data_IF_778795319004
#
_entry.id   IF_778795319004
#
_cell.length_a   1.000
_cell.length_b   1.000
_cell.length_c   1.000
_cell.angle_alpha   90.00
_cell.angle_beta   90.00
_cell.angle_gamma   90.00
#
_symmetry.space_group_name_H-M   'P 1'
#
loop_
_entity.id
_entity.type
_entity.pdbx_description
1 polymer ?
#
# COMPACT_ATOMS: atom_id res chain seq x y z
N UNK A 1 18.42 -9.08 5.58
CA UNK A 1 17.79 -9.12 7.25
C UNK A 1 16.30 -8.22 6.59
N UNK A 2 15.31 -8.51 6.85
CA UNK A 2 14.11 -8.30 6.95
C UNK A 2 13.80 -7.70 8.30
N UNK A 3 12.97 -6.15 7.71
CA UNK A 3 12.25 -6.09 9.27
C UNK A 3 10.80 -5.19 8.65
N UNK A 4 9.83 -4.96 9.90
CA UNK A 4 8.59 -3.91 10.00
C UNK A 4 8.38 -3.06 11.09
N UNK A 5 8.16 -2.18 10.86
CA UNK A 5 7.94 -0.86 11.31
C UNK A 5 6.83 -0.33 11.39
N UNK A 6 5.62 -0.01 12.86
CA UNK A 6 4.92 0.46 13.02
C UNK A 6 4.37 1.85 13.79
N UNK A 7 4.13 2.92 13.55
CA UNK A 7 3.94 3.93 14.33
C UNK A 7 2.65 4.56 14.22
N UNK A 8 1.80 5.09 15.79
CA UNK A 8 0.67 5.42 16.09
C UNK A 8 0.62 6.42 16.62
N UNK A 9 -0.17 7.48 16.08
CA UNK A 9 -0.65 8.82 16.85
C UNK A 9 -1.92 8.33 17.12
N UNK A 10 -2.49 8.05 18.31
CA UNK A 10 -4.26 7.54 18.28
C UNK A 10 -5.39 8.07 18.61
N UNK A 11 -4.87 10.01 18.38
CA UNK A 11 -5.52 10.66 19.26
C UNK A 11 -6.84 10.86 18.48
N UNK A 12 -8.25 10.90 18.07
CA UNK A 12 -9.47 10.96 17.31
C UNK A 12 -9.19 12.15 16.75
N UNK A 13 -8.84 13.26 16.53
CA UNK A 13 -8.74 14.47 16.13
C UNK A 13 -7.90 14.63 14.68
N UNK A 14 -6.79 13.87 15.16
CA UNK A 14 -6.11 13.46 14.37
C UNK A 14 -5.76 12.07 14.14
N UNK A 15 -5.98 11.40 13.88
CA UNK A 15 -5.55 10.02 14.16
C UNK A 15 -4.47 9.71 12.67
N UNK A 16 -3.39 8.60 13.00
CA UNK A 16 -2.55 8.28 11.67
C UNK A 16 -1.62 7.27 12.14
N UNK A 17 -1.11 6.40 11.40
CA UNK A 17 -0.64 5.21 11.29
C UNK A 17 0.18 4.92 10.32
N UNK A 18 1.43 4.87 10.25
CA UNK A 18 2.40 4.32 9.51
C UNK A 18 2.39 2.97 9.83
N UNK A 19 3.27 2.11 8.78
CA UNK A 19 3.64 0.79 8.33
C UNK A 19 4.68 0.68 7.45
N UNK A 20 5.86 0.16 7.56
CA UNK A 20 7.02 0.22 6.83
C UNK A 20 7.55 -1.44 6.96
N UNK A 21 8.42 -1.80 5.47
CA UNK A 21 8.25 -3.39 5.47
C UNK A 21 9.61 -3.26 4.25
N UNK A 22 10.68 -4.29 4.27
CA UNK A 22 11.54 -4.54 3.11
C UNK A 22 10.99 -5.88 3.06
N UNK A 23 10.46 -6.62 3.62
CA UNK A 23 10.19 -7.96 3.93
C UNK A 23 9.76 -8.66 2.64
N UNK A 24 10.59 -9.71 2.01
CA UNK A 24 10.04 -9.97 0.21
C UNK A 24 8.92 -10.74 0.51
N UNK A 25 7.89 -10.50 0.05
CA UNK A 25 6.08 -11.17 -0.08
C UNK A 25 5.82 -11.50 -2.01
N UNK A 26 5.46 -12.76 -1.77
CA UNK A 26 5.21 -13.18 -3.18
C UNK A 26 3.98 -12.17 -4.08
N UNK A 27 3.13 -11.59 -2.64
CA UNK A 27 1.88 -10.38 -2.73
C UNK A 27 2.02 -9.88 -1.95
N UNK A 28 2.08 -8.77 -1.92
CA UNK A 28 1.52 -7.58 -1.29
C UNK A 28 0.11 -7.25 -0.29
N UNK A 29 -0.58 -7.75 -1.31
CA UNK A 29 -1.92 -7.46 -1.31
C UNK A 29 -2.63 -7.95 0.38
N UNK A 30 -2.29 -9.17 0.72
CA UNK A 30 -2.50 -10.07 2.16
C UNK A 30 -1.74 -9.05 3.31
N UNK A 31 -0.91 -8.81 2.83
CA UNK A 31 0.23 -8.18 3.99
C UNK A 31 -0.70 -6.66 4.34
N UNK A 32 -1.24 -6.21 3.48
CA UNK A 32 -1.61 -4.29 3.28
C UNK A 32 -3.41 -5.02 3.49
N UNK A 33 -3.72 -5.60 3.32
CA UNK A 33 -5.19 -6.33 3.95
C UNK A 33 -4.57 -6.40 5.14
N UNK A 34 -4.39 -7.02 5.91
CA UNK A 34 -4.06 -7.67 7.17
C UNK A 34 -3.52 -6.16 7.99
N UNK A 35 -3.24 -5.02 7.44
CA UNK A 35 -2.91 -3.38 7.85
C UNK A 35 -4.12 -2.93 8.01
N UNK A 36 -4.54 -2.95 6.82
CA UNK A 36 -5.97 -1.56 6.91
C UNK A 36 -6.87 -2.73 7.83
N UNK A 37 -7.07 -4.19 7.52
CA UNK A 37 -8.25 -5.04 8.53
C UNK A 37 -7.79 -4.23 10.40
N UNK A 38 -6.81 -4.11 10.49
CA UNK A 38 -6.46 -4.29 11.95
C UNK A 38 -6.39 -2.55 12.68
N UNK A 39 -5.93 -1.97 11.83
CA UNK A 39 -6.79 -0.19 11.71
C UNK A 39 -8.09 0.05 11.38
N UNK A 40 -7.99 -0.02 10.31
CA UNK A 40 -9.62 0.16 9.87
C UNK A 40 -9.39 1.97 9.25
N UNK A 41 -8.63 1.92 8.24
CA UNK A 41 -8.36 3.57 8.06
C UNK A 41 -9.90 4.04 7.26
N UNK A 42 -10.10 5.24 7.15
CA UNK A 42 -10.62 5.83 6.38
C UNK A 42 -10.62 6.36 4.35
N UNK A 43 -9.16 6.57 4.73
CA UNK A 43 -8.27 6.93 3.78
C UNK A 43 -6.71 6.13 3.72
N UNK A 44 -5.93 5.85 3.01
CA UNK A 44 -4.92 5.35 2.86
C UNK A 44 -3.70 5.60 2.03
N UNK A 45 -2.58 6.22 1.66
CA UNK A 45 -1.30 6.01 0.55
C UNK A 45 -0.80 4.54 0.75
N UNK A 46 -0.61 4.42 -0.65
CA UNK A 46 0.09 3.28 -0.75
C UNK A 46 1.43 3.97 -0.99
N UNK A 47 2.86 4.03 -1.17
CA UNK A 47 3.59 3.75 -1.43
C UNK A 47 4.76 2.49 -1.84
N UNK A 48 5.13 2.23 -3.17
CA UNK A 48 5.72 0.78 -3.31
C UNK A 48 7.16 0.79 -4.29
N UNK A 49 7.93 0.75 -3.90
CA UNK A 49 9.61 0.62 -4.89
C UNK A 49 9.26 -0.83 -5.63
N UNK A 50 9.59 -1.21 -6.35
CA UNK A 50 10.13 -2.25 -7.35
C UNK A 50 11.46 -2.02 -8.21
N UNK A 51 12.56 -2.67 -7.53
CA UNK A 51 13.32 -2.93 -8.25
C UNK A 51 13.60 -3.44 -9.59
N UNK A 52 14.04 -2.42 -10.85
CA UNK A 52 14.02 -3.05 -12.20
C UNK A 52 14.18 -4.36 -13.09
N UNK A 53 15.47 -4.98 -11.71
CA UNK A 53 15.73 -5.85 -11.67
C UNK A 53 14.81 -7.05 -11.08
N UNK A 54 13.97 -6.81 -10.24
CA UNK A 54 13.52 -8.08 -9.04
C UNK A 54 11.97 -7.46 -9.23
N UNK A 55 10.99 -8.19 -9.76
CA UNK A 55 10.02 -8.07 -10.55
C UNK A 55 9.01 -8.53 -9.60
N UNK A 56 9.19 -7.77 -8.36
CA UNK A 56 8.47 -7.51 -7.14
C UNK A 56 6.82 -7.45 -7.44
N UNK A 57 5.80 -7.84 -7.49
CA UNK A 57 4.40 -7.34 -8.14
C UNK A 57 3.52 -7.40 -6.40
N UNK A 58 3.19 -6.03 -6.40
CA UNK A 58 2.68 -5.65 -5.18
C UNK A 58 1.07 -6.14 -4.91
N UNK A 59 0.58 -6.87 -5.89
CA UNK A 59 -0.27 -8.15 -5.25
C UNK A 59 -1.60 -7.60 -6.99
N UNK A 60 -1.19 -7.44 -8.08
CA UNK A 60 -1.86 -7.22 -8.90
C UNK A 60 -2.79 -9.09 -9.41
N UNK A 61 -3.76 -9.23 -9.17
CA UNK A 61 -4.72 -9.93 -10.14
C UNK A 61 -5.51 -9.33 -10.96
N UNK A 62 -5.85 -8.60 -11.48
CA UNK A 62 -6.44 -8.08 -12.69
C UNK A 62 -5.34 -7.48 -13.74
N UNK A 63 -5.32 -7.23 -14.98
CA UNK A 63 -4.71 -7.03 -16.15
C UNK A 63 -4.78 -5.55 -16.33
N UNK A 64 -5.52 -4.80 -15.68
CA UNK A 64 -6.58 -3.56 -16.19
C UNK A 64 -5.86 -2.76 -14.88
N UNK A 65 -5.43 -3.69 -13.46
CA UNK A 65 -5.57 -2.19 -12.30
C UNK A 65 -3.85 -2.41 -12.29
N UNK A 66 -3.28 -1.19 -11.77
CA UNK A 66 -1.88 -1.16 -11.32
C UNK A 66 -1.50 -1.12 -10.11
N UNK A 67 -2.43 -1.33 -9.24
CA UNK A 67 -2.62 -1.44 -7.76
C UNK A 67 -3.33 -2.80 -7.14
N UNK A 68 -3.32 -3.05 -6.31
CA UNK A 68 -3.98 -4.38 -5.55
C UNK A 68 -5.39 -3.47 -5.23
N UNK A 69 -6.38 -3.82 -5.40
CA UNK A 69 -8.18 -3.47 -5.19
C UNK A 69 -8.39 -4.34 -3.73
N UNK A 70 -8.82 -3.45 -2.57
CA UNK A 70 -9.83 -3.86 -1.58
C UNK A 70 -10.71 -3.58 -1.62
N UNK A 71 -11.95 -4.42 -1.37
CA UNK A 71 -13.80 -4.25 -1.05
C UNK A 71 -14.19 -3.29 -0.56
N UNK A 72 -13.58 -2.33 0.40
CA UNK A 72 -14.35 -1.36 0.93
C UNK A 72 -13.42 -0.19 0.40
N UNK A 73 -12.63 -0.13 -0.65
CA UNK A 73 -11.86 0.91 -0.64
C UNK A 73 -11.47 1.19 -2.17
N UNK A 74 -12.20 2.42 -2.61
CA UNK A 74 -11.88 3.10 -4.46
C UNK A 74 -10.48 3.81 -4.58
N UNK A 75 -9.84 3.37 -5.20
CA UNK A 75 -8.76 4.11 -5.62
C UNK A 75 -8.97 5.12 -6.22
N UNK A 76 -8.68 6.49 -5.70
CA UNK A 76 -9.11 7.75 -6.09
C UNK A 76 -7.94 8.44 -6.94
N UNK A 77 -6.57 7.59 -6.78
CA UNK A 77 -5.58 8.54 -7.90
C UNK A 77 -4.21 7.11 -7.55
N UNK A 78 -3.74 7.42 -8.96
CA UNK A 78 -2.29 6.53 -9.03
C UNK A 78 -1.38 7.02 -9.68
N UNK A 79 -0.23 7.51 -9.43
CA UNK A 79 1.20 7.63 -10.09
C UNK A 79 2.05 6.51 -9.96
N UNK A 80 2.79 6.86 -11.14
CA UNK A 80 3.64 6.16 -11.30
C UNK A 80 5.01 7.05 -11.47
N UNK A 81 6.21 6.69 -11.30
CA UNK A 81 7.23 7.71 -10.88
C UNK A 81 8.68 6.28 -11.42
N UNK A 82 9.71 6.72 -12.42
CA UNK A 82 10.63 6.15 -12.74
C UNK A 82 11.69 6.68 -11.89
N UNK A 83 12.62 5.86 -11.40
CA UNK A 83 13.36 6.46 -11.07
C UNK A 83 14.89 5.56 -11.04
N UNK A 84 16.31 5.87 -10.76
CA UNK A 84 17.35 5.25 -11.44
C UNK A 84 17.24 3.45 -10.53
N UNK A 85 17.05 2.98 -11.13
CA UNK A 85 16.76 1.52 -10.75
C UNK A 85 15.45 1.13 -10.19
N UNK A 86 14.73 1.85 -9.98
CA UNK A 86 13.43 1.64 -9.37
C UNK A 86 12.33 2.47 -9.90
N UNK A 87 11.27 1.36 -10.18
CA UNK A 87 9.47 2.28 -10.55
C UNK A 87 9.03 2.08 -9.01
N UNK A 88 8.45 3.56 -8.51
CA UNK A 88 7.37 3.92 -7.59
C UNK A 88 6.18 4.11 -7.99
N UNK A 89 5.27 3.01 -7.22
CA UNK A 89 4.17 3.46 -7.61
C UNK A 89 3.38 4.26 -6.28
N UNK A 90 2.86 5.12 -6.47
CA UNK A 90 1.94 5.63 -5.69
C UNK A 90 0.84 5.65 -5.32
N UNK A 91 -0.57 5.28 -4.66
CA UNK A 91 -1.76 4.74 -4.79
C UNK A 91 -2.50 5.93 -3.73
N UNK A 92 -3.58 6.46 -3.89
CA UNK A 92 -4.45 7.09 -2.94
C UNK A 92 -5.62 6.16 -2.79
N UNK A 93 -5.78 5.45 -1.68
CA UNK A 93 -7.42 4.80 -1.40
C UNK A 93 -8.50 5.52 -0.60
N UNK A 94 -9.35 5.50 -0.99
CA UNK A 94 -10.54 6.34 0.01
C UNK A 94 -11.61 5.03 0.17
N UNK A 95 -11.98 4.81 1.89
CA UNK A 95 -13.13 3.73 1.78
C UNK A 95 -14.24 4.51 0.90
N UNK A 96 -14.98 3.32 0.69
CA UNK A 96 -16.50 3.60 -0.11
C UNK A 96 -17.31 4.31 1.27
N UNK A 97 -18.11 5.36 0.77
CA UNK A 97 -19.20 6.32 2.09
C UNK A 97 -19.72 5.77 3.12
N UNK A 98 -19.00 5.83 4.22
CA UNK A 98 -20.13 5.75 5.40
C UNK A 98 -20.80 6.73 5.23
#
# INVERSE_FOLDING_TARGET
GGYMTIHITPEPEFSYVSFETNVPHKSYKDLISRVISTFGPKQFVLTFFSSVENSANIGIEDDNCSVPQYADFDVEDIQICRLQGYDLTYALYNRFPS
#
